data_IF_001503632440
#
_entry.id   IF_001503632440
#
_cell.length_a   1.000
_cell.length_b   1.000
_cell.length_c   1.000
_cell.angle_alpha   90.00
_cell.angle_beta   90.00
_cell.angle_gamma   90.00
#
_symmetry.space_group_name_H-M   'P 1'
#
loop_
_entity.id
_entity.type
_entity.pdbx_description
1 polymer ?
#
# COMPACT_ATOMS: atom_id res chain seq x y z
N UNK A 1 -8.92 17.46 4.24
CA UNK A 1 -7.73 17.99 3.42
C UNK A 1 -7.51 16.75 2.66
N UNK A 2 -7.24 16.97 1.23
CA UNK A 2 -6.72 16.35 0.09
C UNK A 2 -5.10 16.30 -0.20
N UNK A 3 -4.37 15.85 0.82
CA UNK A 3 -2.96 16.19 0.65
C UNK A 3 -2.73 15.29 -0.63
N UNK A 4 -2.45 15.86 -1.91
CA UNK A 4 -2.03 15.37 -3.07
C UNK A 4 -0.43 15.02 -2.98
N UNK A 5 0.48 15.30 -1.67
CA UNK A 5 1.66 14.97 -1.79
C UNK A 5 1.94 13.17 -2.29
N UNK A 6 2.45 12.61 -3.15
CA UNK A 6 2.91 11.22 -3.26
C UNK A 6 3.28 10.52 -2.17
N UNK A 7 2.78 9.57 -2.06
CA UNK A 7 3.04 8.93 -0.56
C UNK A 7 4.55 8.24 -0.38
N UNK A 8 4.97 8.60 0.65
CA UNK A 8 6.75 7.86 1.10
C UNK A 8 6.56 6.69 1.15
N UNK A 9 7.66 5.95 0.95
CA UNK A 9 7.77 4.53 0.82
C UNK A 9 7.26 3.83 1.96
N UNK A 10 7.79 5.14 3.43
CA UNK A 10 7.17 4.20 4.43
C UNK A 10 5.65 4.27 4.67
N UNK A 11 5.05 5.22 4.46
CA UNK A 11 3.56 5.63 4.51
C UNK A 11 2.87 4.37 3.43
N UNK A 12 3.57 3.83 2.66
CA UNK A 12 2.81 2.73 1.65
C UNK A 12 3.19 1.28 2.30
N UNK A 13 4.22 1.31 3.00
CA UNK A 13 4.68 -0.11 3.53
C UNK A 13 3.98 0.08 4.81
N UNK A 14 3.78 1.31 6.43
CA UNK A 14 2.46 1.05 6.64
C UNK A 14 1.19 0.72 6.40
N UNK A 15 0.92 1.51 5.66
CA UNK A 15 -0.91 0.77 4.74
C UNK A 15 -0.62 -0.75 4.67
N UNK A 16 0.26 -0.98 3.74
CA UNK A 16 -0.04 -2.36 3.44
C UNK A 16 0.13 -3.42 4.61
N UNK A 17 0.75 -2.85 5.79
CA UNK A 17 0.92 -4.03 7.68
C UNK A 17 -0.92 -3.55 7.88
N UNK A 18 -1.15 -2.64 8.09
CA UNK A 18 -2.81 -2.47 8.59
C UNK A 18 -3.60 -2.75 8.10
N UNK A 19 -3.61 -3.03 6.26
CA UNK A 19 -4.39 -4.26 5.53
C UNK A 19 -4.64 -5.23 5.86
N UNK A 20 -3.25 -5.58 6.19
CA UNK A 20 -2.59 -7.40 6.21
C UNK A 20 -3.32 -7.83 7.71
N UNK A 21 -3.33 -6.47 8.93
CA UNK A 21 -3.77 -6.78 10.18
C UNK A 21 -5.08 -6.73 10.08
N UNK A 22 -6.26 -5.86 9.15
CA UNK A 22 -7.08 -5.63 8.78
C UNK A 22 -8.25 -7.16 8.08
N UNK A 23 -7.22 -7.58 7.33
CA UNK A 23 -7.74 -8.43 6.67
C UNK A 23 -8.15 -9.87 7.46
N UNK A 24 -7.05 -9.83 8.45
CA UNK A 24 -6.48 -11.15 9.22
C UNK A 24 -7.80 -11.04 10.25
N UNK A 25 -8.06 -9.76 10.87
CA UNK A 25 -9.17 -9.88 11.83
C UNK A 25 -10.40 -9.32 11.91
N UNK A 26 -10.46 -9.15 10.07
CA UNK A 26 -11.98 -8.87 10.21
C UNK A 26 -12.86 -10.35 10.41
N UNK A 27 -13.68 -10.10 10.20
CA UNK A 27 -14.78 -11.91 10.45
C UNK A 27 -15.48 -11.44 9.35
N UNK A 28 -16.30 -10.26 8.39
CA UNK A 28 -17.29 -10.41 7.54
C UNK A 28 -16.44 -10.42 5.99
N UNK A 29 -16.92 -11.44 5.53
CA UNK A 29 -16.41 -11.89 3.97
C UNK A 29 -15.97 -11.23 3.07
N UNK A 30 -17.51 -10.42 2.98
CA UNK A 30 -17.16 -8.96 1.98
C UNK A 30 -16.24 -8.25 2.13
N UNK A 31 -16.05 -7.69 2.88
CA UNK A 31 -15.13 -6.58 3.51
C UNK A 31 -13.96 -6.93 3.26
N UNK A 32 -14.06 -8.19 3.90
CA UNK A 32 -12.31 -9.00 3.91
C UNK A 32 -12.29 -9.24 2.07
N UNK A 33 -13.12 -9.19 1.10
CA UNK A 33 -12.49 -9.83 -0.38
C UNK A 33 -12.30 -7.91 -0.74
N UNK A 34 -12.81 -6.78 -0.22
CA UNK A 34 -12.47 -5.64 -0.66
C UNK A 34 -11.12 -4.92 -0.05
N UNK A 35 -10.90 -5.36 1.20
CA UNK A 35 -9.85 -5.12 1.79
C UNK A 35 -8.15 -5.98 1.18
N UNK A 36 -8.67 -7.34 0.47
CA UNK A 36 -7.84 -7.81 -0.03
C UNK A 36 -7.39 -6.99 -1.16
N UNK A 37 -8.55 -6.51 -2.20
CA UNK A 37 -8.41 -6.06 -3.55
C UNK A 37 -7.43 -4.69 -3.29
N UNK A 38 -7.75 -4.05 -2.22
CA UNK A 38 -7.03 -2.84 -1.76
C UNK A 38 -5.79 -3.09 -1.38
N UNK A 39 -5.23 -3.84 -0.47
CA UNK A 39 -4.14 -4.40 -0.06
C UNK A 39 -3.12 -4.71 -1.51
N UNK A 40 -3.71 -5.50 -2.70
CA UNK A 40 -3.07 -5.52 -3.58
C UNK A 40 -2.41 -4.69 -4.08
N UNK A 41 -3.24 -3.56 -4.70
CA UNK A 41 -3.15 -2.36 -5.18
C UNK A 41 -2.25 -1.41 -3.95
N UNK A 42 -2.28 -1.47 -3.06
CA UNK A 42 -1.33 -0.80 -1.96
C UNK A 42 0.12 -1.48 -2.27
N UNK A 43 0.21 -3.02 -2.52
CA UNK A 43 1.37 -4.10 -2.91
C UNK A 43 2.03 -3.62 -4.28
N UNK A 44 0.83 -3.38 -6.04
CA UNK A 44 1.66 -3.03 -6.60
C UNK A 44 1.87 -1.26 -6.64
N UNK A 45 1.07 -0.49 -5.74
CA UNK A 45 2.02 0.73 -5.52
C UNK A 45 3.53 0.56 -4.93
N UNK A 46 3.73 -0.21 -3.98
CA UNK A 46 4.70 -0.47 -3.04
C UNK A 46 5.80 -0.97 -4.29
N UNK A 47 5.57 -1.79 -4.99
CA UNK A 47 6.69 -2.48 -5.97
C UNK A 47 6.79 -1.05 -6.58
N UNK A 48 6.09 -0.95 -7.40
CA UNK A 48 6.07 0.39 -8.30
C UNK A 48 7.07 1.95 -7.61
N UNK A 49 6.81 1.59 -6.33
CA UNK A 49 7.54 2.84 -5.74
C UNK A 49 9.03 2.97 -5.70
N UNK A 50 8.80 1.58 -5.08
CA UNK A 50 10.38 1.05 -4.68
C UNK A 50 11.23 0.81 -5.82
N UNK A 51 11.10 0.35 -7.11
CA UNK A 51 11.74 0.18 -8.16
C UNK A 51 11.65 1.81 -8.93
N UNK A 52 11.02 2.73 -8.47
CA UNK A 52 10.88 4.38 -9.17
C UNK A 52 12.11 4.89 -8.45
N UNK A 53 12.56 4.60 -6.95
CA UNK A 53 13.36 5.14 -6.27
C UNK A 53 14.82 4.57 -6.38
N UNK A 54 14.73 3.39 -6.91
CA UNK A 54 16.32 3.00 -7.31
C UNK A 54 16.93 3.53 -8.64
N UNK A 55 16.07 4.28 -9.71
CA UNK A 55 16.27 4.99 -10.80
C UNK A 55 16.54 6.09 -11.23
N UNK A 56 16.78 6.60 -10.05
CA UNK A 56 17.94 8.04 -10.19
C UNK A 56 18.79 7.92 -10.38
N UNK A 57 19.21 9.08 -11.85
CA UNK A 57 20.69 8.37 -12.04
C UNK A 57 21.41 9.41 -11.11
N UNK A 58 21.84 8.84 -10.37
CA UNK A 58 23.36 10.21 -9.39
C UNK A 58 24.67 10.37 -10.71
N UNK A 59 24.59 11.86 -10.76
CA UNK A 59 24.79 12.40 -11.82
C UNK A 59 26.29 11.57 -12.45
#
# INVERSE_FOLDING_TARGET
>A
MFDSTPLELEEIIDQCRALIYAVVELDESKAKEILIFVLWERLDLLFRTFHTTEVTPVD
#
